data_IF_632468208327
#
_entry.id   IF_632468208327
#
_cell.length_a   1.000
_cell.length_b   1.000
_cell.length_c   1.000
_cell.angle_alpha   90.00
_cell.angle_beta   90.00
_cell.angle_gamma   90.00
#
_symmetry.space_group_name_H-M   'P 1'
#
loop_
_entity.id
_entity.type
_entity.pdbx_description
1 polymer ?
#
# COMPACT_ATOMS: atom_id res chain seq x y z
N UNK A 1 -17.51 -3.44 -16.30
CA UNK A 1 -16.94 -2.89 -15.22
C UNK A 1 -15.85 -4.03 -14.34
N UNK A 2 -15.23 -4.90 -14.07
CA UNK A 2 -14.90 -5.80 -13.18
C UNK A 2 -14.96 -5.34 -11.68
N UNK A 3 -15.23 -5.93 -10.96
CA UNK A 3 -15.63 -6.03 -9.65
C UNK A 3 -14.18 -5.64 -9.21
N UNK A 4 -14.00 -4.85 -8.38
CA UNK A 4 -12.56 -4.89 -7.85
C UNK A 4 -12.56 -5.23 -6.37
N UNK A 5 -11.97 -6.56 -5.75
CA UNK A 5 -12.29 -6.57 -3.95
C UNK A 5 -11.53 -5.48 -3.51
N UNK A 6 -12.06 -5.97 -2.06
CA UNK A 6 -12.12 -4.95 -1.07
C UNK A 6 -11.29 -5.76 -0.39
N UNK A 7 -9.93 -4.79 -0.16
CA UNK A 7 -8.74 -5.03 0.30
C UNK A 7 -8.52 -4.64 1.89
N UNK A 8 -8.42 -5.34 3.17
CA UNK A 8 -8.56 -5.13 4.15
C UNK A 8 -6.88 -4.71 4.53
N UNK A 9 -6.99 -3.59 5.61
CA UNK A 9 -5.61 -3.48 5.96
C UNK A 9 -5.21 -2.38 7.39
N UNK A 10 -4.04 -2.79 8.07
CA UNK A 10 -3.94 -1.95 9.24
C UNK A 10 -2.40 -1.53 9.36
N UNK A 11 -2.07 -0.88 10.23
CA UNK A 11 -0.90 -0.65 10.70
C UNK A 11 -0.76 -1.39 11.59
N UNK A 12 1.03 -1.68 11.98
CA UNK A 12 1.59 -2.87 13.03
C UNK A 12 0.49 -2.87 13.82
N UNK A 13 -0.10 -1.33 14.95
CA UNK A 13 -0.44 -1.40 16.43
C UNK A 13 -1.97 -1.58 16.31
N UNK A 14 -2.35 -1.81 15.21
CA UNK A 14 -3.87 -2.06 14.66
C UNK A 14 -4.92 -0.69 15.22
N UNK A 15 -4.13 0.21 15.23
CA UNK A 15 -4.86 1.32 15.54
C UNK A 15 -5.59 1.95 14.68
N UNK A 16 -4.23 1.93 13.21
CA UNK A 16 -5.01 2.56 11.92
C UNK A 16 -5.05 1.28 10.86
N UNK A 17 -6.93 1.39 10.45
CA UNK A 17 -7.52 0.39 9.92
C UNK A 17 -8.10 0.82 8.69
N UNK A 18 -7.88 0.11 7.42
CA UNK A 18 -7.94 1.02 6.14
C UNK A 18 -9.07 0.09 5.15
N UNK A 19 -9.52 0.48 4.43
CA UNK A 19 -10.13 -0.99 3.37
C UNK A 19 -9.91 -0.03 1.81
N UNK A 20 -10.02 -0.52 0.58
CA UNK A 20 -9.34 -0.15 -0.66
C UNK A 20 -9.66 -1.13 -1.69
N UNK A 21 -9.96 -0.85 -2.44
CA UNK A 21 -10.39 -1.43 -3.99
C UNK A 21 -9.23 -1.22 -4.75
N UNK A 22 -8.55 -2.30 -4.75
CA UNK A 22 -7.14 -2.86 -5.29
C UNK A 22 -7.56 -3.80 -6.48
N UNK A 23 -6.62 -4.17 -7.57
CA UNK A 23 -6.68 -5.30 -7.57
C UNK A 23 -6.13 -6.12 -7.01
N UNK A 24 -5.95 -7.38 -7.00
CA UNK A 24 -5.46 -8.46 -5.95
C UNK A 24 -3.93 -8.59 -6.45
N UNK A 25 -3.16 -8.68 -5.80
CA UNK A 25 -1.60 -8.93 -5.95
C UNK A 25 -1.65 -10.43 -6.52
N UNK A 26 -1.17 -10.79 -7.92
CA UNK A 26 -1.31 -11.96 -8.02
C UNK A 26 0.11 -12.65 -7.85
N UNK A 27 1.02 -11.46 -8.70
CA UNK A 27 2.37 -12.18 -8.48
C UNK A 27 3.72 -10.75 -7.75
N UNK A 28 4.73 -11.51 -7.56
CA UNK A 28 5.94 -10.57 -7.07
C UNK A 28 5.73 -9.30 -8.00
N UNK A 29 5.67 -9.60 -9.35
CA UNK A 29 5.46 -8.45 -10.20
C UNK A 29 4.65 -7.20 -10.15
N UNK A 30 3.29 -7.58 -9.15
CA UNK A 30 2.35 -6.78 -8.79
C UNK A 30 2.82 -5.53 -8.17
N UNK A 31 3.89 -5.94 -7.26
CA UNK A 31 4.65 -4.94 -6.05
C UNK A 31 5.61 -4.36 -6.58
N UNK A 32 6.11 -3.30 -6.25
CA UNK A 32 7.06 -2.46 -6.50
C UNK A 32 8.16 -2.17 -5.43
N UNK A 33 9.46 -3.00 -5.59
CA UNK A 33 10.55 -2.20 -4.49
C UNK A 33 10.96 -0.69 -4.79
N UNK A 34 10.81 0.18 -4.10
CA UNK A 34 10.92 1.71 -4.37
C UNK A 34 12.43 1.64 -3.94
N UNK A 35 13.24 2.22 -4.88
CA UNK A 35 14.95 2.26 -4.21
C UNK A 35 15.45 3.52 -3.58
N UNK A 36 14.28 4.24 -3.38
CA UNK A 36 14.32 5.34 -2.45
C UNK A 36 14.95 5.26 -1.35
N UNK A 37 16.12 5.69 -0.75
CA UNK A 37 16.75 5.52 0.86
C UNK A 37 15.32 5.85 1.89
N UNK A 38 14.38 6.63 1.51
CA UNK A 38 13.13 7.14 2.40
C UNK A 38 12.47 5.56 2.59
N UNK A 39 12.15 4.98 1.15
CA UNK A 39 11.64 3.59 1.17
C UNK A 39 12.17 2.36 1.83
N UNK A 40 13.49 2.64 1.69
CA UNK A 40 14.80 1.48 2.19
C UNK A 40 14.27 1.34 3.77
N UNK A 41 14.34 2.72 4.34
CA UNK A 41 14.27 2.74 5.63
C UNK A 41 13.18 2.40 6.57
N UNK A 42 12.23 3.32 5.52
CA UNK A 42 10.51 2.17 6.46
C UNK A 42 10.69 0.74 5.91
N UNK A 43 11.14 -0.10 4.74
CA UNK A 43 10.77 -1.13 4.21
C UNK A 43 9.63 -1.14 3.82
N UNK A 44 9.60 -0.11 2.79
CA UNK A 44 8.21 -0.12 2.06
C UNK A 44 8.19 -1.49 0.82
N UNK A 45 6.91 -2.16 0.91
CA UNK A 45 7.10 -2.16 -0.65
C UNK A 45 5.42 -1.81 -1.10
N UNK A 46 5.56 -1.40 -2.62
CA UNK A 46 4.43 -0.87 -2.88
C UNK A 46 3.38 -1.59 -4.27
N UNK A 47 2.17 -1.27 -3.51
CA UNK A 47 1.07 -1.84 -4.72
C UNK A 47 0.36 -0.55 -5.37
N UNK A 48 0.69 -0.14 -6.79
CA UNK A 48 -0.50 0.86 -7.03
C UNK A 48 -1.55 0.56 -6.98
N UNK A 49 -2.70 1.70 -6.31
CA UNK A 49 -3.70 1.47 -6.41
C UNK A 49 -4.30 2.78 -6.55
N UNK A 50 -5.35 2.57 -7.67
CA UNK A 50 -6.42 3.69 -8.20
C UNK A 50 -7.78 4.22 -7.79
N UNK A 51 -8.15 3.21 -7.04
CA UNK A 51 -9.64 3.90 -5.97
C UNK A 51 -9.13 3.79 -4.82
N UNK A 52 -9.62 5.21 -4.61
CA UNK A 52 -9.31 5.73 -3.44
C UNK A 52 -10.87 5.86 -3.01
N UNK A 53 -11.40 6.04 -1.94
CA UNK A 53 -12.42 6.56 -1.51
C UNK A 53 -12.15 7.39 -0.27
N UNK A 54 -11.09 8.27 -0.08
CA UNK A 54 -10.63 9.09 1.16
C UNK A 54 -11.18 10.65 0.71
N UNK A 55 -12.48 11.08 1.24
CA UNK A 55 -12.55 11.80 1.00
C UNK A 55 -11.51 13.29 2.01
N UNK A 56 -10.49 13.16 2.20
CA UNK A 56 -9.27 13.73 2.38
C UNK A 56 -8.27 14.10 1.39
N UNK A 57 -8.80 15.11 0.49
CA UNK A 57 -8.28 14.94 -1.15
C UNK A 57 -6.49 15.75 -0.81
N UNK A 58 -5.69 15.58 0.06
CA UNK A 58 -4.04 15.63 0.36
C UNK A 58 -2.92 14.41 0.04
N UNK A 59 -2.46 14.31 -1.18
CA UNK A 59 -1.57 13.53 -1.24
C UNK A 59 0.07 14.13 -0.31
N UNK A 60 0.50 13.18 0.06
CA UNK A 60 1.98 13.05 0.86
C UNK A 60 1.59 11.96 1.85
N UNK A 61 2.22 10.69 1.31
CA UNK A 61 2.33 9.72 2.46
C UNK A 61 1.63 9.49 4.13
N UNK A 62 0.53 8.60 3.71
CA UNK A 62 -0.34 8.42 5.46
C UNK A 62 0.46 7.40 6.29
N UNK A 63 0.56 7.45 7.10
CA UNK A 63 1.58 6.30 8.17
C UNK A 63 1.12 6.39 9.38
N UNK A 64 0.95 5.76 10.69
CA UNK A 64 0.48 5.79 11.77
C UNK A 64 1.40 6.63 12.54
N UNK A 65 0.91 7.41 13.43
CA UNK A 65 1.75 8.11 14.27
C UNK A 65 2.41 7.60 15.17
N UNK A 66 2.13 6.59 16.06
CA UNK A 66 2.18 5.24 17.11
C UNK A 66 3.55 4.39 16.83
N UNK A 67 3.28 3.90 15.60
CA UNK A 67 4.18 2.98 15.02
C UNK A 67 4.61 2.89 13.80
N UNK A 68 4.78 4.28 13.74
CA UNK A 68 5.60 5.03 12.37
C UNK A 68 4.99 3.87 10.34
N UNK A 69 4.64 3.22 10.89
CA UNK A 69 4.04 1.98 9.78
C UNK A 69 3.00 2.71 8.58
N UNK A 70 4.20 2.90 7.74
CA UNK A 70 3.34 3.95 6.57
C UNK A 70 2.74 2.82 5.21
N UNK A 71 1.57 3.63 5.02
CA UNK A 71 0.84 2.49 4.94
C UNK A 71 -0.11 3.02 3.79
N UNK A 72 -0.18 4.18 3.10
CA UNK A 72 0.02 5.08 2.01
C UNK A 72 0.80 5.92 1.11
N UNK A 73 1.00 5.71 -0.06
CA UNK A 73 2.14 7.19 -0.42
C UNK A 73 2.04 7.14 -1.93
N UNK A 74 2.06 8.45 -2.58
CA UNK A 74 2.52 8.69 -3.71
C UNK A 74 3.88 9.20 -4.00
N UNK A 75 4.27 8.50 -5.29
CA UNK A 75 5.42 8.84 -5.29
C UNK A 75 5.72 10.27 -6.32
N UNK A 76 6.84 10.93 -6.10
CA UNK A 76 6.99 11.85 -6.79
C UNK A 76 8.17 11.69 -8.21
N UNK A 77 8.68 10.92 -7.63
CA UNK A 77 9.61 10.24 -8.99
C UNK A 77 9.47 9.38 -9.04
N UNK A 78 10.31 8.48 -9.80
CA UNK A 78 10.56 6.92 -10.62
C UNK A 78 9.16 6.24 -10.82
N UNK A 79 9.28 5.01 -11.24
CA UNK A 79 8.25 4.41 -11.55
C UNK A 79 7.14 4.54 -11.80
N UNK A 80 6.22 5.03 -10.05
CA UNK A 80 5.27 4.89 -9.27
C UNK A 80 5.18 6.46 -9.68
N UNK A 81 5.79 7.44 -10.64
CA UNK A 81 5.53 8.61 -10.02
C UNK A 81 4.17 9.18 -10.10
N UNK A 82 3.29 9.89 -9.49
CA UNK A 82 2.36 10.07 -9.85
C UNK A 82 1.02 9.52 -9.49
N UNK A 83 1.17 8.13 -9.20
CA UNK A 83 0.74 7.17 -8.62
C UNK A 83 0.26 7.01 -7.02
N UNK A 84 -0.86 6.73 -6.74
CA UNK A 84 -0.99 6.35 -5.49
C UNK A 84 -1.19 4.98 -5.15
N UNK A 85 0.11 4.88 -4.14
CA UNK A 85 0.45 3.41 -3.76
C UNK A 85 -0.21 3.03 -2.54
N UNK A 86 -0.38 1.57 -2.31
CA UNK A 86 -0.92 0.90 -0.65
C UNK A 86 0.90 0.01 -0.28
N UNK A 87 1.51 0.52 1.26
CA UNK A 87 1.93 -0.10 1.05
C UNK A 87 1.51 -1.83 1.59
N UNK A 88 2.05 -2.92 0.70
CA UNK A 88 1.56 -4.35 1.02
C UNK A 88 1.80 -5.14 2.44
N UNK A 89 2.85 -4.80 2.97
CA UNK A 89 2.76 -5.13 4.32
C UNK A 89 2.12 -4.90 5.32
N UNK A 90 0.90 -4.09 5.15
CA UNK A 90 0.01 -3.62 6.24
C UNK A 90 -1.26 -3.95 5.58
N UNK A 91 -1.25 -5.18 4.55
CA UNK A 91 -2.83 -5.53 3.72
C UNK A 91 -2.90 -7.18 4.62
N UNK A 92 -3.89 -6.99 4.99
CA UNK A 92 -3.82 -8.47 5.71
C UNK A 92 -4.10 -9.32 4.58
N UNK A 93 -4.00 -10.76 5.11
CA UNK A 93 -4.22 -11.73 4.32
C UNK A 93 -3.07 -11.48 3.03
N UNK A 94 -2.09 -11.11 2.83
CA UNK A 94 -1.04 -11.03 2.26
C UNK A 94 0.46 -11.11 2.67
N UNK A 95 0.76 -12.07 2.36
CA UNK A 95 2.37 -12.48 2.76
C UNK A 95 3.69 -11.84 1.72
N UNK A 96 3.83 -10.80 2.79
CA UNK A 96 4.74 -9.55 2.10
C UNK A 96 6.52 -10.34 1.74
N UNK A 97 6.49 -11.46 1.83
CA UNK A 97 7.88 -12.39 1.37
C UNK A 97 7.47 -13.16 0.19
N UNK A 98 6.65 -14.20 0.05
CA UNK A 98 5.79 -14.54 -1.11
C UNK A 98 5.34 -14.47 -2.15
N UNK A 99 4.41 -12.69 -1.65
CA UNK A 99 3.68 -12.23 -2.95
C UNK A 99 1.90 -12.28 -3.33
N UNK A 100 1.68 -14.10 -2.28
CA UNK A 100 0.20 -14.51 -2.44
C UNK A 100 -0.21 -14.08 -1.48
N UNK A 101 -1.57 -13.58 -2.10
CA UNK A 101 -2.87 -13.30 -1.33
C UNK A 101 -3.44 -14.75 -0.17
N UNK A 102 -3.72 -14.63 0.28
CA UNK A 102 -4.02 -16.24 1.60
C UNK A 102 -5.40 -15.18 2.25
N UNK A 103 -6.72 -15.60 1.57
CA UNK A 103 -7.70 -15.05 2.25
C UNK A 103 -7.71 -15.61 3.80
#
# INVERSE_FOLDING_TARGET
>A
MAERPVLKGNCHCERYRFELHAAVLKEEEDAVKCACGLCKKKGCLWMPCSDRNDESGVRLEVFCSVCGTTVLGEHVSGELKGMGSVNVRSLRGVDGFGFEYVP
#
